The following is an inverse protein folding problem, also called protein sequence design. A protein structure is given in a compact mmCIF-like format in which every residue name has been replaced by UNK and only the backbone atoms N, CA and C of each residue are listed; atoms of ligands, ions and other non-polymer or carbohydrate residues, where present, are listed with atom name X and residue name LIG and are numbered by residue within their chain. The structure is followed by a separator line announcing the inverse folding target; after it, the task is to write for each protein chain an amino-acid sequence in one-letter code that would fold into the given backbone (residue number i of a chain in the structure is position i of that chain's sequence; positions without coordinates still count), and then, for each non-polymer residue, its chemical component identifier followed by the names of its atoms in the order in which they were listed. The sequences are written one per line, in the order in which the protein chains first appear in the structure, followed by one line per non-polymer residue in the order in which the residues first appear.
data_IF_941573469407
#
_entry.id   IF_941573469407
#
_cell.length_a   1.000
_cell.length_b   1.000
_cell.length_c   1.000
_cell.angle_alpha   90.00
_cell.angle_beta   90.00
_cell.angle_gamma   90.00
#
_symmetry.space_group_name_H-M   'P 1'
#
loop_
_entity.id
_entity.type
_entity.pdbx_description
1 polymer ?
#
# COMPACT_ATOMS: atom_id res chain seq x y z
N UNK A 1 81.77 -25.51 3.82
CA UNK A 1 81.30 -25.29 2.12
C UNK A 1 80.60 -26.28 1.45
N UNK A 2 79.52 -25.90 0.75
CA UNK A 2 79.07 -26.99 -0.72
C UNK A 2 77.28 -27.55 0.14
N UNK A 3 76.76 -26.81 -0.37
CA UNK A 3 75.34 -27.93 -0.84
C UNK A 3 74.33 -28.00 -0.18
N UNK A 4 73.15 -27.46 -0.65
CA UNK A 4 71.60 -28.20 -0.48
C UNK A 4 70.49 -26.97 0.09
N UNK A 5 70.80 -25.63 -0.13
CA UNK A 5 69.86 -25.19 -1.46
C UNK A 5 68.82 -26.40 -1.28
N UNK A 6 67.50 -26.41 -1.10
CA UNK A 6 65.98 -26.97 -1.50
C UNK A 6 65.45 -26.57 -0.10
N UNK A 7 64.07 -26.02 0.01
CA UNK A 7 63.23 -25.71 -1.34
C UNK A 7 62.73 -24.21 -0.46
N UNK A 8 62.82 -23.11 -0.83
CA UNK A 8 61.93 -22.13 -1.03
C UNK A 8 60.55 -22.72 -2.13
N UNK A 9 59.64 -22.87 -1.48
CA UNK A 9 58.47 -23.71 -2.76
C UNK A 9 58.43 -22.06 -2.52
N UNK A 10 58.25 -21.19 -3.76
CA UNK A 10 58.14 -20.01 -4.82
C UNK A 10 57.06 -20.67 -4.99
N UNK A 11 55.46 -20.37 -4.10
CA UNK A 11 54.73 -20.40 -4.72
C UNK A 11 54.05 -18.85 -5.66
N UNK A 12 54.35 -19.27 -7.33
CA UNK A 12 54.10 -18.76 -8.13
C UNK A 12 52.48 -18.56 -8.56
N UNK A 13 52.11 -17.43 -7.59
CA UNK A 13 50.90 -17.05 -8.14
C UNK A 13 50.48 -17.01 -9.65
N UNK A 14 49.89 -17.65 -10.25
CA UNK A 14 49.85 -17.22 -11.55
C UNK A 14 49.08 -16.03 -11.90
N UNK A 15 49.96 -15.04 -12.09
CA UNK A 15 48.69 -13.25 -12.43
C UNK A 15 47.66 -13.46 -13.61
N UNK A 16 47.87 -14.18 -14.54
CA UNK A 16 46.88 -14.42 -15.43
C UNK A 16 45.91 -15.45 -14.88
N UNK A 17 46.38 -15.99 -14.04
CA UNK A 17 44.96 -17.62 -13.53
C UNK A 17 44.28 -16.42 -12.47
N UNK A 18 44.70 -15.38 -11.42
CA UNK A 18 44.05 -14.64 -10.46
C UNK A 18 43.33 -13.61 -11.29
N UNK A 19 43.85 -12.65 -12.09
CA UNK A 19 42.87 -11.92 -13.27
C UNK A 19 41.88 -12.65 -13.97
N UNK A 20 42.10 -14.01 -14.75
CA UNK A 20 40.77 -14.55 -15.37
C UNK A 20 40.07 -14.85 -13.79
N UNK A 21 40.25 -15.46 -12.98
CA UNK A 21 39.33 -15.68 -11.28
C UNK A 21 38.78 -14.54 -11.20
N UNK A 22 38.98 -13.20 -11.41
CA UNK A 22 38.34 -11.96 -10.41
C UNK A 22 37.66 -11.68 -11.56
N UNK A 23 38.04 -11.61 -13.45
CA UNK A 23 37.01 -11.38 -13.56
C UNK A 23 35.80 -12.37 -14.07
N UNK A 24 36.28 -13.49 -13.92
CA UNK A 24 34.86 -14.66 -13.51
C UNK A 24 34.24 -14.54 -12.46
N UNK A 25 34.40 -13.71 -11.37
CA UNK A 25 33.93 -13.47 -10.05
C UNK A 25 33.08 -12.31 -10.55
N UNK A 26 33.86 -10.88 -10.80
CA UNK A 26 33.14 -9.84 -11.41
C UNK A 26 31.94 -10.16 -12.17
N UNK A 27 32.32 -11.26 -13.62
CA UNK A 27 30.94 -11.53 -14.22
C UNK A 27 29.95 -12.02 -12.99
N UNK A 28 29.90 -13.22 -12.66
CA UNK A 28 28.87 -13.63 -11.31
C UNK A 28 28.15 -12.86 -10.82
N UNK A 29 29.38 -11.61 -10.06
CA UNK A 29 28.58 -11.06 -9.44
C UNK A 29 27.70 -10.21 -9.99
N UNK A 30 27.81 -9.68 -11.29
CA UNK A 30 26.62 -8.67 -12.03
C UNK A 30 26.01 -9.62 -12.65
N UNK A 31 25.82 -10.50 -12.87
CA UNK A 31 24.56 -11.53 -12.87
C UNK A 31 23.97 -12.29 -11.43
N UNK A 32 24.19 -11.57 -10.12
CA UNK A 32 23.49 -11.70 -9.01
C UNK A 32 22.66 -10.83 -9.04
N UNK A 33 21.69 -10.95 -9.76
CA UNK A 33 19.77 -10.25 -9.63
C UNK A 33 19.58 -10.30 -8.52
N UNK A 34 19.25 -10.15 -7.21
CA UNK A 34 18.73 -10.03 -6.13
C UNK A 34 16.99 -9.97 -6.60
N UNK A 35 16.17 -11.16 -6.14
CA UNK A 35 14.42 -10.92 -6.68
C UNK A 35 13.83 -10.64 -5.19
N UNK A 36 12.73 -10.42 -5.33
CA UNK A 36 11.66 -10.38 -4.26
C UNK A 36 10.54 -11.01 -4.67
N UNK A 37 10.01 -12.04 -3.86
CA UNK A 37 8.95 -12.59 -4.01
C UNK A 37 8.03 -12.40 -2.95
N UNK A 38 7.00 -11.99 -3.24
CA UNK A 38 5.49 -11.58 -2.06
C UNK A 38 4.41 -12.20 -2.23
N UNK A 39 3.84 -13.13 -0.92
CA UNK A 39 3.41 -13.89 -0.57
C UNK A 39 2.33 -12.82 -0.11
N UNK A 40 0.89 -13.02 -1.07
CA UNK A 40 -0.12 -11.99 -0.83
C UNK A 40 -1.22 -12.90 -0.32
N UNK A 41 -1.81 -12.88 1.12
CA UNK A 41 -2.97 -14.05 1.34
C UNK A 41 -4.16 -13.86 0.77
N UNK A 42 -4.40 -15.12 -0.49
CA UNK A 42 -5.55 -15.12 -1.30
C UNK A 42 -6.58 -15.65 -0.71
N UNK A 43 -7.19 -15.07 0.28
CA UNK A 43 -8.41 -15.60 0.76
C UNK A 43 -9.79 -15.26 -0.07
N UNK A 44 -9.82 -14.79 -1.37
CA UNK A 44 -10.43 -14.86 -2.08
C UNK A 44 -11.36 -15.45 -2.77
N UNK A 45 -12.65 -15.54 -2.36
CA UNK A 45 -13.34 -17.11 -3.37
C UNK A 45 -13.76 -16.30 -4.38
N UNK A 46 -13.14 -17.17 -5.59
CA UNK A 46 -13.05 -16.24 -7.13
C UNK A 46 -14.72 -16.18 -7.72
N UNK A 47 -15.54 -16.76 -7.02
CA UNK A 47 -16.86 -17.16 -6.96
C UNK A 47 -18.02 -16.20 -5.96
N UNK A 48 -17.07 -15.22 -5.77
CA UNK A 48 -18.21 -14.04 -4.72
C UNK A 48 -18.70 -13.44 -5.59
N UNK A 49 -20.08 -13.98 -6.05
CA UNK A 49 -21.28 -12.81 -6.23
C UNK A 49 -21.79 -11.76 -5.99
N UNK A 50 -21.56 -10.82 -6.68
CA UNK A 50 -21.79 -9.63 -6.09
C UNK A 50 -23.43 -9.23 -6.57
N UNK A 51 -24.51 -9.07 -5.56
CA UNK A 51 -25.72 -8.93 -5.97
C UNK A 51 -25.75 -7.47 -6.63
N UNK A 52 -27.12 -7.13 -7.66
CA UNK A 52 -26.77 -5.86 -8.35
C UNK A 52 -27.79 -5.21 -7.91
N UNK A 53 -27.62 -4.13 -7.17
CA UNK A 53 -28.44 -2.98 -6.58
C UNK A 53 -28.77 -1.68 -7.69
N UNK A 54 -29.26 -2.07 -8.25
CA UNK A 54 -29.61 -1.11 -9.70
C UNK A 54 -30.55 0.30 -8.95
N UNK A 55 -31.02 -0.01 -7.77
CA UNK A 55 -32.09 1.21 -7.17
C UNK A 55 -31.14 2.23 -6.00
N UNK A 56 -29.89 1.57 -5.82
CA UNK A 56 -28.88 2.24 -4.83
C UNK A 56 -27.76 3.33 -5.41
N UNK A 57 -27.42 4.49 -5.14
CA UNK A 57 -26.52 4.92 -5.61
C UNK A 57 -25.36 5.24 -4.76
N UNK A 58 -24.41 4.31 -4.35
CA UNK A 58 -22.97 4.22 -3.95
C UNK A 58 -22.23 4.68 -4.55
N UNK A 59 -21.39 5.80 -3.36
CA UNK A 59 -20.18 6.75 -3.84
C UNK A 59 -19.38 6.25 -3.08
N UNK A 60 -18.05 5.84 -4.13
CA UNK A 60 -16.89 5.87 -3.28
C UNK A 60 -15.77 6.34 -3.35
N UNK A 61 -15.07 6.77 -1.93
CA UNK A 61 -14.34 7.66 -1.68
C UNK A 61 -12.56 7.00 -1.01
N UNK A 62 -11.78 7.09 -1.46
CA UNK A 62 -10.37 6.63 -1.41
C UNK A 62 -10.22 5.37 -2.06
N UNK A 63 -9.80 4.41 -1.67
CA UNK A 63 -9.15 3.13 -2.34
C UNK A 63 -8.13 3.78 -3.10
N UNK A 64 -6.71 4.62 -2.65
CA UNK A 64 -5.33 4.99 -3.05
C UNK A 64 -4.22 3.97 -2.17
N UNK A 65 -3.42 3.81 -3.28
CA UNK A 65 -2.04 3.82 -2.51
C UNK A 65 -1.54 4.44 -2.07
N UNK A 66 -0.97 4.56 -0.98
CA UNK A 66 0.09 5.45 -0.89
C UNK A 66 1.85 5.26 -0.98
N UNK A 67 2.47 6.30 -1.51
CA UNK A 67 4.08 6.63 -1.91
C UNK A 67 4.80 7.52 -1.07
N UNK A 68 5.96 6.91 -0.55
CA UNK A 68 6.99 7.57 0.53
C UNK A 68 7.74 8.26 -0.02
N UNK A 69 7.86 9.77 0.40
CA UNK A 69 8.28 10.81 -0.53
C UNK A 69 9.08 11.47 0.59
N UNK A 70 10.28 12.20 0.55
CA UNK A 70 11.42 12.47 1.29
C UNK A 70 10.81 14.02 1.34
N UNK A 71 10.25 14.77 2.27
CA UNK A 71 10.13 16.12 2.28
C UNK A 71 11.03 17.55 2.98
N UNK A 72 11.98 17.03 4.07
CA UNK A 72 12.90 17.47 4.73
C UNK A 72 14.24 16.50 4.60
N UNK A 73 15.06 17.02 4.57
CA UNK A 73 16.16 16.64 4.14
C UNK A 73 17.04 17.30 4.64
N UNK A 74 17.68 17.18 5.77
CA UNK A 74 18.91 17.92 6.45
C UNK A 74 20.46 17.04 7.18
N UNK A 75 21.48 17.55 7.07
CA UNK A 75 22.50 16.64 7.07
C UNK A 75 21.98 15.72 8.81
N UNK A 76 20.77 16.03 9.35
CA UNK A 76 20.77 15.32 10.47
C UNK A 76 19.35 14.82 10.94
N UNK A 77 18.16 15.12 10.30
CA UNK A 77 16.89 14.92 10.32
C UNK A 77 16.13 14.77 8.67
N UNK A 78 15.82 13.19 8.20
CA UNK A 78 15.22 13.20 6.77
C UNK A 78 13.63 12.70 7.47
N UNK A 79 13.08 13.80 7.37
CA UNK A 79 10.91 13.53 7.37
C UNK A 79 10.77 12.37 6.06
N UNK A 80 10.05 11.56 6.37
CA UNK A 80 9.40 11.00 5.56
C UNK A 80 7.75 11.39 5.86
N UNK A 81 7.26 11.23 4.31
CA UNK A 81 5.68 11.41 4.60
C UNK A 81 4.99 10.73 3.42
N UNK A 82 4.19 10.00 3.63
CA UNK A 82 2.83 9.05 2.99
C UNK A 82 1.92 9.84 2.59
N UNK A 83 2.26 9.70 0.97
CA UNK A 83 1.03 10.61 -0.21
C UNK A 83 0.18 9.43 -0.70
N UNK A 84 -1.21 9.98 -0.57
CA UNK A 84 -1.56 8.84 -1.91
C UNK A 84 -1.32 9.29 -2.93
N UNK A 85 -1.79 8.17 -4.37
CA UNK A 85 -1.21 8.07 -5.23
C UNK A 85 -2.29 8.37 -5.91
N UNK A 86 -2.03 9.70 -6.96
CA UNK A 86 -3.34 10.22 -7.81
C UNK A 86 -2.70 9.86 -9.31
N UNK A 87 -3.44 9.78 -10.44
CA UNK A 87 -4.88 8.77 -10.39
C UNK A 87 -5.00 7.98 -10.32
N UNK A 88 -4.36 7.41 -9.58
CA UNK A 88 -3.74 5.55 -9.38
C UNK A 88 -5.33 5.35 -8.44
N UNK A 89 -5.78 4.17 -8.50
CA UNK A 89 -6.83 3.61 -7.42
C UNK A 89 -6.43 2.30 -7.20
N UNK A 90 -6.51 1.13 -6.18
CA UNK A 90 -6.71 -0.05 -6.01
C UNK A 90 -6.78 -0.40 -6.16
N UNK A 91 -8.51 -0.10 -6.30
CA UNK A 91 -9.64 -0.85 -6.97
C UNK A 91 -9.99 0.10 -8.08
N UNK A 92 -9.95 -0.63 -9.09
CA UNK A 92 -9.99 0.18 -10.18
C UNK A 92 -11.75 0.75 -10.59
N UNK A 93 -12.29 0.03 -10.44
CA UNK A 93 -14.32 -0.40 -10.47
C UNK A 93 -14.54 -0.60 -9.26
N UNK A 94 -15.98 -0.69 -8.95
CA UNK A 94 -16.91 -1.23 -8.57
C UNK A 94 -18.19 -1.78 -9.65
N UNK A 95 -18.71 -2.64 -9.43
CA UNK A 95 -20.05 -3.03 -10.13
C UNK A 95 -20.78 -2.00 -9.88
N UNK A 96 -21.44 -2.06 -8.37
CA UNK A 96 -22.54 -1.20 -8.16
C UNK A 96 -22.27 -0.03 -7.37
N UNK A 97 -22.18 1.24 -8.34
CA UNK A 97 -21.55 2.66 -8.07
C UNK A 97 -20.54 3.52 -8.43
N UNK A 98 -19.87 4.51 -8.25
CA UNK A 98 -19.20 5.22 -8.77
C UNK A 98 -17.87 6.09 -7.92
N UNK A 99 -17.20 6.30 -8.51
CA UNK A 99 -16.05 6.96 -7.50
C UNK A 99 -16.54 8.35 -7.53
N UNK A 100 -16.05 9.10 -6.08
CA UNK A 100 -16.30 10.75 -6.16
C UNK A 100 -16.23 11.25 -7.41
N UNK A 101 -14.75 11.61 -7.58
CA UNK A 101 -14.61 12.13 -8.91
C UNK A 101 -15.05 12.23 -10.11
N UNK A 102 -15.94 10.98 -10.23
CA UNK A 102 -16.31 10.66 -11.64
C UNK A 102 -18.07 11.06 -11.07
N UNK A 103 -17.86 12.18 -10.38
CA UNK A 103 -19.92 12.38 -10.67
C UNK A 103 -19.64 13.91 -10.44
N UNK A 104 -20.77 14.44 -10.97
CA UNK A 104 -20.63 15.74 -10.91
C UNK A 104 -21.90 16.05 -9.79
N UNK A 105 -21.30 17.69 -9.60
CA UNK A 105 -22.24 18.12 -8.34
C UNK A 105 -23.05 19.14 -9.10
N UNK A 106 -24.57 18.49 -8.42
CA UNK A 106 -25.33 19.73 -9.10
C UNK A 106 -25.80 20.85 -8.42
N UNK A 107 -25.16 20.99 -7.36
CA UNK A 107 -25.07 22.03 -6.48
C UNK A 107 -24.83 21.55 -5.09
N UNK A 108 -25.21 22.74 -3.90
CA UNK A 108 -24.94 21.90 -2.18
C UNK A 108 -26.45 21.55 -1.72
N UNK A 109 -26.22 20.68 -1.03
CA UNK A 109 -27.04 19.80 0.10
C UNK A 109 -27.54 21.34 0.94
N UNK A 110 -28.25 21.29 1.30
CA UNK A 110 -28.81 22.36 2.51
C UNK A 110 -29.48 21.80 4.02
N UNK A 111 -29.95 20.03 3.73
CA UNK A 111 -30.27 19.63 4.81
C UNK A 111 -29.42 19.13 5.54
N UNK A 112 -27.92 18.72 5.10
CA UNK A 112 -27.10 18.49 6.24
C UNK A 112 -26.09 19.44 6.68
N UNK A 113 -25.80 19.48 8.15
CA UNK A 113 -25.45 20.53 8.80
C UNK A 113 -24.02 21.01 8.11
N UNK A 114 -23.11 22.19 8.56
CA UNK A 114 -21.97 22.24 8.51
C UNK A 114 -20.98 21.61 9.06
N UNK A 115 -21.74 21.89 10.52
CA UNK A 115 -20.98 21.01 11.55
C UNK A 115 -20.41 19.15 11.45
N UNK A 116 -21.75 18.67 10.51
CA UNK A 116 -21.20 17.28 10.34
C UNK A 116 -21.05 17.11 9.01
N UNK A 117 -20.51 18.25 7.85
CA UNK A 117 -19.89 18.04 7.23
C UNK A 117 -18.50 18.04 7.21
N UNK A 118 -18.14 19.09 8.42
CA UNK A 118 -16.83 19.36 9.18
C UNK A 118 -16.23 18.45 9.89
N UNK A 119 -17.37 17.33 10.56
CA UNK A 119 -16.81 16.34 11.06
C UNK A 119 -16.46 15.58 10.16
N UNK A 120 -17.10 14.97 9.09
CA UNK A 120 -16.79 14.18 7.98
C UNK A 120 -15.65 14.34 7.49
N UNK A 121 -15.29 14.72 7.17
CA UNK A 121 -13.94 16.20 6.60
C UNK A 121 -12.81 15.81 7.52
N UNK A 122 -12.97 15.66 8.63
CA UNK A 122 -12.19 15.66 9.95
C UNK A 122 -11.99 14.20 10.35
N UNK A 123 -12.59 13.20 10.70
CA UNK A 123 -12.92 12.40 10.56
C UNK A 123 -11.91 11.71 9.33
N UNK A 124 -11.67 11.63 8.22
CA UNK A 124 -11.19 11.48 6.86
C UNK A 124 -9.71 11.66 6.98
N UNK A 125 -9.68 13.25 6.98
CA UNK A 125 -8.36 13.67 7.06
C UNK A 125 -7.02 13.19 7.98
N UNK A 126 -8.42 12.86 9.77
CA UNK A 126 -7.52 12.41 10.27
C UNK A 126 -6.63 11.10 10.65
N UNK A 127 -7.14 10.49 9.32
CA UNK A 127 -6.97 9.05 9.48
C UNK A 127 -5.39 9.20 7.40
N UNK A 128 -6.13 10.02 6.63
CA UNK A 128 -5.37 10.42 5.63
C UNK A 128 -4.08 11.38 5.50
N UNK A 129 -4.02 12.20 6.14
CA UNK A 129 -3.07 13.93 6.18
C UNK A 129 -4.08 14.50 5.55
N UNK A 130 -3.30 15.72 5.05
CA UNK A 130 -3.06 16.54 4.19
C UNK A 130 -3.43 15.50 2.49
N UNK A 131 -2.82 14.77 2.43
CA UNK A 131 -3.02 14.17 1.10
C UNK A 131 -4.41 13.56 0.59
N UNK A 132 -5.42 13.05 1.71
CA UNK A 132 -6.67 13.06 1.41
C UNK A 132 -7.60 14.13 1.14
N UNK A 133 -7.07 15.56 1.17
CA UNK A 133 -7.81 17.05 0.78
C UNK A 133 -8.24 16.83 -1.00
N UNK A 134 -7.73 16.13 -1.50
CA UNK A 134 -8.35 16.03 -3.06
C UNK A 134 -9.22 15.75 -3.11
N UNK A 135 -9.62 14.09 -2.58
CA UNK A 135 -10.56 13.16 -2.83
C UNK A 135 -12.15 13.85 -1.63
N UNK A 136 -11.62 14.76 -0.95
CA UNK A 136 -12.91 15.24 -0.18
C UNK A 136 -13.28 16.67 -1.01
N UNK A 137 -12.44 17.15 -2.13
CA UNK A 137 -13.23 18.46 -3.01
C UNK A 137 -13.86 17.54 -4.21
N UNK A 138 -14.46 16.74 -4.18
CA UNK A 138 -14.99 15.53 -5.06
C UNK A 138 -16.43 15.73 -4.27
N UNK A 139 -16.36 15.73 -3.15
CA UNK A 139 -17.26 15.50 -2.04
C UNK A 139 -18.20 16.74 -1.52
N UNK A 140 -17.49 17.39 -1.11
CA UNK A 140 -17.29 18.86 0.11
C UNK A 140 -16.57 20.36 -0.77
N UNK A 141 -17.31 21.33 -0.12
CA UNK A 141 -16.62 22.30 -0.51
C UNK A 141 -16.61 23.03 0.88
N UNK A 142 -15.70 23.79 0.74
CA UNK A 142 -15.11 24.65 2.14
C UNK A 142 -15.40 26.29 1.58
N UNK A 143 -16.21 27.31 2.13
CA UNK A 143 -16.27 28.32 1.87
C UNK A 143 -16.26 29.01 2.93
N UNK A 144 -15.38 30.31 3.02
CA UNK A 144 -14.72 31.23 4.26
C UNK A 144 -15.70 32.12 4.11
N UNK A 145 -16.48 32.53 4.89
CA UNK A 145 -17.48 33.91 5.49
C UNK A 145 -16.43 34.15 6.54
N UNK A 146 -15.65 35.54 6.46
CA UNK A 146 -15.32 36.18 7.45
C UNK A 146 -14.02 35.24 8.33
N UNK A 147 -14.11 35.17 9.56
CA UNK A 147 -13.62 34.15 10.26
C UNK A 147 -13.89 32.87 10.45
N UNK A 148 -15.40 32.32 10.20
CA UNK A 148 -15.61 31.15 9.75
C UNK A 148 -15.52 30.22 8.70
N UNK A 149 -15.05 29.31 8.75
CA UNK A 149 -14.89 28.25 7.50
C UNK A 149 -16.50 27.27 7.74
N UNK A 150 -17.37 27.78 6.18
CA UNK A 150 -18.65 26.84 6.10
C UNK A 150 -18.47 25.79 5.35
N UNK A 151 -18.44 24.81 6.25
CA UNK A 151 -18.42 23.14 5.14
C UNK A 151 -19.95 22.94 4.71
N UNK A 152 -19.81 22.71 3.45
CA UNK A 152 -20.86 22.22 2.36
C UNK A 152 -20.52 21.05 1.74
N UNK A 153 -21.74 19.89 1.60
CA UNK A 153 -21.65 18.98 1.31
C UNK A 153 -22.28 19.29 -0.22
N UNK A 154 -21.45 18.62 -0.87
CA UNK A 154 -21.93 18.53 -2.89
C UNK A 154 -23.00 17.94 -2.93
N UNK A 155 -23.92 18.26 -3.80
CA UNK A 155 -25.80 17.48 -4.13
C UNK A 155 -24.67 16.59 -5.36
N UNK A 156 -24.46 15.70 -5.07
CA UNK A 156 -23.80 13.89 -6.14
C UNK A 156 -25.09 13.01 -6.27
N UNK A 157 -26.11 13.28 -5.78
CA UNK A 157 -27.09 12.57 -6.06
C UNK A 157 -26.77 10.95 -5.65
N UNK A 158 -26.15 10.86 -3.99
CA UNK A 158 -25.71 9.81 -3.60
C UNK A 158 -26.94 9.21 -2.45
N UNK A 159 -26.75 7.71 -2.42
CA UNK A 159 -27.84 7.49 -1.11
C UNK A 159 -26.98 6.82 -0.08
N UNK A 160 -25.68 6.55 -0.40
CA UNK A 160 -24.34 5.58 0.48
C UNK A 160 -23.15 6.13 0.31
N UNK A 161 -22.26 6.98 0.87
CA UNK A 161 -20.73 7.29 1.10
C UNK A 161 -19.69 5.96 1.44
N UNK A 162 -18.75 5.23 1.38
CA UNK A 162 -18.39 4.45 1.46
C UNK A 162 -16.65 4.55 1.31
N UNK A 163 -15.88 5.03 2.38
CA UNK A 163 -14.45 5.63 2.52
C UNK A 163 -14.21 4.22 2.44
N UNK A 164 -13.04 3.86 1.55
CA UNK A 164 -11.42 3.45 1.92
C UNK A 164 -10.56 3.54 2.17
N UNK A 165 -10.06 3.22 2.82
CA UNK A 165 -8.89 3.69 3.93
C UNK A 165 -7.66 2.25 4.16
N UNK A 166 -6.40 2.79 2.95
CA UNK A 166 -5.79 1.73 3.11
C UNK A 166 -4.69 2.05 4.53
N UNK A 167 -3.81 0.52 5.40
CA UNK A 167 -3.39 0.65 7.11
C UNK A 167 -2.51 -0.26 6.49
N UNK A 168 -1.16 -0.11 7.34
CA UNK A 168 -0.62 1.27 7.51
C UNK A 168 -0.53 1.82 6.62
N UNK A 169 0.15 3.58 6.51
CA UNK A 169 0.69 4.18 5.56
C UNK A 169 2.20 4.01 5.08
N UNK A 170 3.16 3.77 6.00
CA UNK A 170 3.92 2.83 5.67
C UNK A 170 4.41 1.51 6.47
N UNK A 171 5.33 0.81 5.69
CA UNK A 171 5.32 -0.53 5.81
C UNK A 171 5.63 -0.85 7.48
N UNK A 172 5.16 -1.94 8.13
CA UNK A 172 4.95 -2.26 9.74
C UNK A 172 5.55 -3.65 9.94
N UNK A 173 6.56 -4.33 10.25
CA UNK A 173 6.70 -5.58 10.66
C UNK A 173 5.18 -6.00 11.46
N UNK A 174 4.74 -7.41 11.33
CA UNK A 174 3.10 -7.73 11.87
C UNK A 174 3.59 -7.88 13.30
N UNK A 175 4.68 -8.64 13.80
CA UNK A 175 5.36 -8.30 15.05
C UNK A 175 6.74 -7.84 16.06
N UNK A 176 7.03 -7.75 17.16
CA UNK A 176 8.49 -7.56 17.11
C UNK A 176 9.11 -8.73 16.87
N UNK A 177 9.05 -10.30 16.71
CA UNK A 177 9.39 -11.39 16.48
C UNK A 177 9.86 -11.08 15.05
N UNK A 178 8.79 -10.21 14.30
CA UNK A 178 9.12 -10.39 12.99
C UNK A 178 10.24 -9.33 12.29
N UNK A 179 9.86 -8.55 13.37
CA UNK A 179 11.16 -7.46 13.04
C UNK A 179 12.39 -7.90 13.56
N UNK A 180 12.68 -8.69 14.46
CA UNK A 180 13.96 -9.48 14.71
C UNK A 180 14.12 -10.21 13.12
N UNK A 181 13.37 -11.36 13.10
CA UNK A 181 13.55 -12.09 11.95
C UNK A 181 14.02 -11.35 10.93
N UNK A 182 13.41 -10.15 10.53
CA UNK A 182 13.55 -9.34 9.45
C UNK A 182 15.37 -8.97 9.23
N UNK A 183 15.52 -8.00 10.61
CA UNK A 183 16.82 -7.93 10.60
C UNK A 183 17.87 -8.96 10.53
N UNK A 184 17.66 -10.39 10.84
CA UNK A 184 18.47 -10.55 10.78
C UNK A 184 19.05 -11.12 9.63
N UNK A 185 17.71 -11.82 8.94
CA UNK A 185 17.36 -12.25 7.74
C UNK A 185 18.21 -11.77 6.79
N UNK A 186 17.82 -10.08 6.82
CA UNK A 186 19.13 -9.14 6.32
C UNK A 186 20.11 -8.84 6.22
N UNK A 187 20.73 -8.86 7.06
CA UNK A 187 22.17 -8.92 7.34
C UNK A 187 22.93 -10.21 7.11
N UNK A 188 22.04 -11.47 6.78
CA UNK A 188 23.04 -12.45 6.78
C UNK A 188 22.62 -12.81 5.24
N UNK A 189 21.82 -12.11 4.93
CA UNK A 189 21.09 -12.49 3.12
C UNK A 189 22.54 -10.86 2.33
N UNK A 190 22.85 -9.83 3.31
CA UNK A 190 23.78 -9.06 2.74
C UNK A 190 25.50 -9.82 2.64
N UNK A 191 25.15 -10.36 3.94
CA UNK A 191 27.21 -10.82 3.72
C UNK A 191 27.05 -11.99 3.04
N UNK A 192 25.92 -12.80 2.68
CA UNK A 192 26.24 -14.21 2.07
C UNK A 192 25.65 -13.52 0.52
N UNK A 193 25.49 -12.32 -0.02
CA UNK A 193 25.26 -11.73 -0.96
C UNK A 193 24.14 -12.23 -2.38
N UNK A 194 23.00 -12.30 -0.70
CA UNK A 194 21.59 -13.05 -1.06
C UNK A 194 21.47 -14.48 -1.71
N UNK A 195 22.35 -15.04 -1.44
CA UNK A 195 22.22 -16.93 -0.85
C UNK A 195 21.29 -17.26 0.11
N UNK A 196 21.40 -16.78 1.19
CA UNK A 196 20.72 -16.98 2.11
C UNK A 196 19.27 -15.29 1.95
N UNK A 197 18.10 -16.02 2.29
CA UNK A 197 17.04 -15.49 1.97
C UNK A 197 16.96 -14.12 3.03
N UNK A 198 16.55 -12.98 2.76
CA UNK A 198 15.89 -11.86 3.38
C UNK A 198 14.40 -12.40 3.72
N UNK A 199 14.24 -11.90 4.98
CA UNK A 199 12.44 -12.44 5.36
C UNK A 199 11.94 -10.96 5.66
N UNK A 200 10.78 -10.67 5.35
CA UNK A 200 10.15 -10.04 6.02
C UNK A 200 8.34 -10.33 5.92
N UNK A 201 7.93 -10.52 7.52
CA UNK A 201 6.06 -10.29 7.13
C UNK A 201 5.44 -8.89 7.78
N UNK A 202 4.86 -8.06 7.04
CA UNK A 202 4.47 -7.01 7.37
C UNK A 202 2.91 -7.08 7.11
N UNK A 203 2.71 -5.58 7.61
CA UNK A 203 1.06 -5.42 7.66
C UNK A 203 0.88 -4.88 6.61
N UNK A 204 -0.64 -5.00 6.18
CA UNK A 204 -1.60 -4.59 5.59
C UNK A 204 -2.93 -4.46 5.89
N UNK A 205 -3.97 -3.67 5.90
CA UNK A 205 -5.23 -3.97 5.83
C UNK A 205 -6.32 -2.71 5.21
N UNK A 206 -7.39 -2.85 5.26
CA UNK A 206 -7.82 -1.76 4.62
C UNK A 206 -9.33 -1.55 5.82
N UNK A 207 -9.67 -0.18 5.93
CA UNK A 207 -10.94 0.23 6.43
C UNK A 207 -11.97 0.74 5.76
N UNK A 208 -13.13 -0.07 5.70
CA UNK A 208 -14.00 0.59 4.77
C UNK A 208 -15.24 0.68 5.47
N UNK A 209 -15.02 2.12 6.07
CA UNK A 209 -16.50 3.12 6.36
C UNK A 209 -17.65 3.66 6.04
N UNK A 210 -18.80 2.87 5.75
CA UNK A 210 -20.02 3.32 5.44
C UNK A 210 -21.08 4.45 6.12
N UNK A 211 -21.49 5.36 5.24
CA UNK A 211 -22.51 6.50 5.73
C UNK A 211 -23.41 6.33 4.93
N UNK A 212 -24.69 7.02 5.25
CA UNK A 212 -25.93 7.40 4.90
C UNK A 212 -25.60 8.88 4.23
N UNK A 213 -26.81 8.64 3.23
CA UNK A 213 -26.56 10.56 2.40
C UNK A 213 -26.80 11.89 3.12
N UNK A 214 -26.84 11.38 4.85
CA UNK A 214 -26.65 12.47 5.83
C UNK A 214 -25.39 12.67 6.67
N UNK A 215 -24.40 11.65 6.22
CA UNK A 215 -23.03 11.70 6.55
C UNK A 215 -23.59 10.92 7.92
N UNK A 216 -23.66 10.08 8.75
CA UNK A 216 -24.06 9.14 9.39
C UNK A 216 -23.41 8.14 9.41
N UNK A 217 -22.40 7.97 10.06
CA UNK A 217 -21.62 6.48 10.27
C UNK A 217 -22.35 5.63 10.72
N UNK A 218 -22.76 4.29 9.49
CA UNK A 218 -23.22 3.11 9.48
C UNK A 218 -22.60 2.09 10.56
N UNK A 219 -21.49 1.78 9.85
CA UNK A 219 -20.19 0.86 9.90
C UNK A 219 -19.06 0.93 9.55
N UNK A 220 -18.04 0.16 9.83
CA UNK A 220 -16.71 -0.22 9.65
C UNK A 220 -16.47 -1.10 9.80
N UNK A 221 -16.09 -1.44 8.68
CA UNK A 221 -15.24 -3.16 8.27
C UNK A 221 -13.92 -2.97 8.25
N UNK A 222 -12.90 -3.78 8.96
CA UNK A 222 -11.61 -3.73 8.60
C UNK A 222 -11.41 -5.18 8.38
N UNK A 223 -10.53 -5.15 7.30
CA UNK A 223 -9.88 -6.26 6.47
C UNK A 223 -8.08 -6.53 6.87
N UNK A 224 -7.88 -7.11 6.81
CA UNK A 224 -6.39 -7.85 7.16
C UNK A 224 -5.82 -8.65 5.89
N UNK A 225 -4.66 -8.31 5.45
CA UNK A 225 -4.16 -8.30 3.57
C UNK A 225 -2.56 -8.51 4.29
N UNK A 226 -2.26 -8.92 5.93
CA UNK A 226 -1.02 -9.40 5.86
C UNK A 226 -0.35 -10.45 4.87
N UNK A 227 1.18 -9.55 4.27
CA UNK A 227 1.67 -10.11 3.12
C UNK A 227 3.35 -10.88 3.73
N UNK A 228 3.87 -11.47 3.30
CA UNK A 228 5.28 -11.71 3.80
C UNK A 228 6.11 -11.62 2.57
N UNK A 229 7.50 -11.20 2.50
CA UNK A 229 8.22 -10.91 1.36
C UNK A 229 9.48 -11.89 1.85
N UNK A 230 9.59 -12.21 0.49
CA UNK A 230 11.36 -13.11 0.65
C UNK A 230 12.28 -12.66 -0.49
N UNK A 231 13.40 -12.10 -0.26
CA UNK A 231 14.27 -11.70 -1.24
C UNK A 231 15.64 -12.64 -1.43
N UNK A 232 16.02 -13.06 -2.27
CA UNK A 232 17.01 -14.02 -2.64
C UNK A 232 17.60 -13.91 -4.12
N UNK A 233 18.95 -14.56 -4.62
CA UNK A 233 19.61 -14.65 -6.00
C UNK A 233 18.74 -15.88 -6.51
N UNK A 234 17.90 -16.58 -6.04
CA UNK A 234 17.38 -17.97 -6.83
C UNK A 234 16.04 -17.87 -6.58
N UNK A 235 15.60 -17.19 -5.90
CA UNK A 235 13.82 -16.63 -5.89
C UNK A 235 13.02 -15.89 -7.12
N UNK A 236 11.98 -16.79 -7.71
CA UNK A 236 11.35 -15.61 -9.09
C UNK A 236 10.77 -14.43 -8.47
N UNK A 237 11.04 -13.62 -8.88
CA UNK A 237 9.78 -12.15 -9.09
C UNK A 237 9.12 -12.58 -9.01
N UNK A 238 8.11 -12.33 -8.39
CA UNK A 238 6.44 -11.99 -8.21
C UNK A 238 5.96 -11.00 -7.54
N UNK A 239 5.66 -10.07 -7.59
CA UNK A 239 5.18 -9.50 -9.40
C UNK A 239 6.81 -9.28 -9.91
N UNK A 240 6.85 -10.11 -11.36
CA UNK A 240 7.68 -9.56 -12.05
C UNK A 240 8.66 -8.33 -11.92
N UNK A 241 7.37 -7.28 -11.78
CA UNK A 241 8.70 -5.92 -11.80
C UNK A 241 9.23 -5.81 -10.62
N UNK A 242 8.85 -7.00 -9.71
CA UNK A 242 10.15 -6.58 -8.51
C UNK A 242 11.51 -7.91 -9.08
N UNK A 243 11.99 -7.94 -10.10
CA UNK A 243 13.14 -8.31 -10.30
C UNK A 243 14.49 -7.50 -10.39
N UNK A 244 15.40 -7.73 -10.25
CA UNK A 244 16.65 -6.95 -10.06
C UNK A 244 16.55 -5.78 -8.87
N UNK A 245 16.01 -6.04 -7.91
CA UNK A 245 15.76 -5.27 -6.87
C UNK A 245 15.24 -4.16 -6.74
N UNK A 246 14.58 -3.97 -8.02
CA UNK A 246 13.43 -2.78 -8.35
C UNK A 246 12.13 -2.21 -7.06
N UNK A 247 11.56 -3.86 -6.71
CA UNK A 247 10.58 -3.54 -5.32
C UNK A 247 11.99 -3.53 -4.09
N UNK A 248 12.59 -3.03 -3.81
CA UNK A 248 13.36 -2.78 -3.19
C UNK A 248 12.60 -2.54 -1.45
N UNK A 249 11.78 -3.53 -1.46
CA UNK A 249 10.88 -3.99 0.35
C UNK A 249 11.36 -3.47 1.47
N UNK A 250 12.34 -3.77 1.32
CA UNK A 250 13.38 -3.59 2.66
C UNK A 250 14.13 -2.09 2.96
N UNK A 251 13.73 -1.42 1.94
CA UNK A 251 14.08 0.40 2.36
C UNK A 251 13.55 0.66 3.74
N UNK A 252 14.02 1.28 5.21
CA UNK A 252 13.27 1.59 6.04
C UNK A 252 12.40 2.18 6.07
N UNK A 253 11.97 2.50 4.83
CA UNK A 253 10.16 3.46 4.80
C UNK A 253 10.22 3.51 3.76
N UNK A 254 9.14 2.63 3.53
CA UNK A 254 7.99 2.55 2.09
C UNK A 254 6.68 2.24 2.61
N UNK A 255 5.79 2.40 1.99
CA UNK A 255 4.44 1.97 1.87
C UNK A 255 3.97 0.44 1.38
N UNK A 256 2.88 -0.06 1.99
CA UNK A 256 2.72 -1.17 1.25
C UNK A 256 2.42 -1.17 -0.49
N UNK A 257 2.65 -2.30 -0.81
CA UNK A 257 2.69 -2.03 -2.11
C UNK A 257 1.28 -2.29 -2.78
N UNK A 258 0.46 -1.71 -3.88
CA UNK A 258 -0.54 -1.26 -4.74
C UNK A 258 -1.55 -3.27 -4.82
N UNK A 259 -0.43 -3.83 -5.06
CA UNK A 259 -1.08 -5.17 -5.50
C UNK A 259 -1.29 -6.23 -3.64
N UNK A 260 -1.14 -5.53 -3.10
CA UNK A 260 -1.40 -5.71 -1.47
C UNK A 260 -3.31 -5.94 -1.82
N UNK A 261 -3.81 -5.06 -2.86
CA UNK A 261 -5.13 -4.29 -1.90
C UNK A 261 -5.89 -5.09 -3.17
N UNK A 262 -5.37 -4.50 -4.68
CA UNK A 262 -6.04 -4.86 -5.75
C UNK A 262 -7.03 -5.85 -5.61
N UNK A 263 -6.72 -7.35 -5.37
CA UNK A 263 -7.58 -8.48 -5.89
C UNK A 263 -8.61 -8.42 -4.90
N UNK A 264 -8.82 -7.58 -3.86
CA UNK A 264 -9.54 -7.84 -2.96
C UNK A 264 -10.92 -6.75 -3.51
N UNK A 265 -11.25 -6.49 -4.43
CA UNK A 265 -12.29 -5.45 -4.74
C UNK A 265 -13.50 -6.21 -4.62
N UNK A 266 -14.21 -7.27 -5.31
CA UNK A 266 -14.96 -8.21 -5.34
C UNK A 266 -15.49 -8.25 -4.08
N UNK A 267 -14.14 -8.80 -2.95
CA UNK A 267 -14.95 -9.21 -1.58
C UNK A 267 -15.53 -7.78 -1.09
N UNK A 268 -14.78 -6.89 -0.83
CA UNK A 268 -15.32 -5.75 -0.62
C UNK A 268 -16.59 -4.94 -0.95
N UNK A 269 -16.74 -4.97 -2.27
CA UNK A 269 -17.97 -4.61 -3.07
C UNK A 269 -19.49 -5.56 -2.36
N UNK A 270 -19.22 -6.81 -2.26
CA UNK A 270 -20.08 -8.06 -2.03
C UNK A 270 -20.43 -7.71 -0.20
N UNK A 271 -19.40 -7.33 0.30
CA UNK A 271 -19.85 -7.04 1.64
C UNK A 271 -20.58 -5.65 2.18
N UNK A 272 -20.10 -4.82 1.38
CA UNK A 272 -20.40 -3.29 1.20
C UNK A 272 -22.57 -3.40 0.62
N UNK A 273 -22.55 -4.47 -0.42
CA UNK A 273 -23.62 -4.30 -1.04
C UNK A 273 -24.56 -4.90 -0.23
N UNK A 274 -24.27 -6.34 0.77
CA UNK A 274 -24.87 -7.19 1.21
C UNK A 274 -25.08 -6.70 2.83
N UNK A 275 -24.02 -6.03 3.15
CA UNK A 275 -24.94 -4.38 4.03
C UNK A 275 -25.79 -3.70 4.09
N UNK A 276 -26.08 -3.15 2.67
CA UNK A 276 -26.70 -2.02 2.55
C UNK A 276 -28.40 -2.91 2.10
N UNK A 277 -28.04 -3.63 1.47
CA UNK A 277 -29.64 -4.84 1.37
C UNK A 277 -30.13 -4.99 2.50
N UNK A 278 -29.58 -5.85 3.50
CA UNK A 278 -29.98 -6.26 4.87
C UNK A 278 -30.24 -4.86 5.65
N UNK A 279 -29.80 -3.50 5.46
CA UNK A 279 -30.43 -2.31 6.30
C UNK A 279 -31.71 -2.08 5.49
N UNK A 280 -31.67 -1.79 3.89
CA UNK A 280 -32.99 -1.62 3.26
C UNK A 280 -33.96 -2.12 3.23
N UNK A 281 -33.82 -3.76 4.19
CA UNK A 281 -35.01 -4.52 4.52
C UNK A 281 -35.54 -4.43 5.78
N UNK A 282 -34.79 -3.77 6.99
CA UNK A 282 -35.14 -3.49 8.13
C UNK A 282 -35.90 -2.17 8.27
N UNK A 283 -35.67 -1.02 7.10
CA UNK A 283 -36.56 0.10 6.96
C UNK A 283 -37.78 0.26 6.15
N UNK A 284 -38.00 -1.24 5.72
CA UNK A 284 -39.59 -1.28 5.13
C UNK A 284 -40.51 -1.54 6.17
#
# INVERSE_FOLDING_TARGET
MTKLEKEKKKIHVSWKGTFVFSVFLIMIFIFLKCNYRYYVQKNISENTSIPNISKVKITYIGFRPYETEITKSSTETRVYTANLVYPDRTIFKFQNGFYASDLKSVGYRKDVSSDKVKKFVQDYLNEVKESGVLELTYVTSVEKKGEERIFKLKDIGTDYYVLGIHTPAFQTPKHFASSVIQLFSSVFSVISFGLIPSYASLQAGTEIKIYDKNLNQLTSIKYNHEYSVLGAIWVSSVPKECSRMRCNALKQVTSPPKFVYQEYGPQFESDIVSFIQTQSSIRK
#
